data_IF_106589263869
#
_entry.id   IF_106589263869
#
_cell.length_a   1.000
_cell.length_b   1.000
_cell.length_c   1.000
_cell.angle_alpha   90.00
_cell.angle_beta   90.00
_cell.angle_gamma   90.00
#
_symmetry.space_group_name_H-M   'P 1'
#
loop_
_entity.id
_entity.type
_entity.pdbx_description
1 polymer ?
#
# COMPACT_ATOMS: atom_id res chain seq x y z
N UNK A 1 -17.49 17.57 -6.99
CA UNK A 1 -16.33 17.54 -8.01
C UNK A 1 -14.94 18.23 -6.95
N UNK A 2 -14.68 16.61 -6.48
CA UNK A 2 -13.06 17.45 -6.12
C UNK A 2 -12.10 17.24 -7.01
N UNK A 3 -11.54 19.03 -6.58
CA UNK A 3 -10.74 19.21 -7.70
C UNK A 3 -9.18 18.16 -7.70
N UNK A 4 -8.49 18.11 -9.40
CA UNK A 4 -7.45 17.25 -9.28
C UNK A 4 -6.15 17.28 -8.63
N UNK A 5 -6.21 18.61 -8.22
CA UNK A 5 -4.99 18.69 -7.77
C UNK A 5 -4.55 18.74 -6.01
N UNK A 6 -6.21 18.26 -5.33
CA UNK A 6 -5.66 17.75 -3.96
C UNK A 6 -5.21 17.01 -3.90
N UNK A 7 -5.46 15.78 -4.69
CA UNK A 7 -5.28 14.41 -4.73
C UNK A 7 -3.56 14.29 -4.95
N UNK A 8 -3.68 14.88 -5.89
CA UNK A 8 -1.76 15.11 -6.32
C UNK A 8 -1.09 15.71 -5.52
N UNK A 9 -1.80 16.77 -4.69
CA UNK A 9 -0.76 16.76 -3.14
C UNK A 9 -0.39 15.94 -2.36
N UNK A 10 -1.70 14.93 -2.45
CA UNK A 10 -1.42 14.07 -0.77
C UNK A 10 -0.98 12.60 -1.50
N UNK A 11 -1.38 12.05 -2.71
CA UNK A 11 0.10 11.16 -3.09
C UNK A 11 1.49 11.90 -2.94
N UNK A 12 1.37 13.23 -3.11
CA UNK A 12 2.83 13.82 -2.76
C UNK A 12 3.48 12.88 -1.38
N UNK A 13 2.73 12.95 -0.56
CA UNK A 13 2.62 12.51 0.93
C UNK A 13 2.89 10.43 1.05
N UNK A 14 2.84 10.38 -0.01
CA UNK A 14 3.87 8.37 0.15
C UNK A 14 4.98 8.67 -0.18
N UNK A 15 5.61 7.75 1.15
CA UNK A 15 7.18 7.78 1.04
C UNK A 15 7.51 7.04 -0.03
N UNK A 16 6.68 5.50 -0.39
CA UNK A 16 7.06 4.73 -1.52
C UNK A 16 6.72 5.52 -3.05
N UNK A 17 7.43 5.70 -3.48
CA UNK A 17 8.12 6.61 -4.76
C UNK A 17 7.51 5.35 -5.34
N UNK A 18 7.54 4.33 -5.37
CA UNK A 18 6.71 3.48 -6.41
C UNK A 18 5.41 2.97 -6.58
N UNK A 19 5.33 3.15 -4.55
CA UNK A 19 3.51 3.17 -4.44
C UNK A 19 3.07 4.20 -5.90
N UNK A 20 3.43 5.41 -5.14
CA UNK A 20 3.07 6.46 -5.80
C UNK A 20 2.77 6.50 -7.36
N UNK A 21 3.71 6.46 -7.97
CA UNK A 21 3.89 5.98 -9.27
C UNK A 21 2.83 5.23 -9.79
N UNK A 22 3.14 3.74 -9.34
CA UNK A 22 1.71 2.79 -9.21
C UNK A 22 0.44 3.48 -9.14
N UNK A 23 0.12 4.00 -8.17
CA UNK A 23 -1.06 4.81 -8.40
C UNK A 23 -1.55 5.91 -9.18
N UNK A 24 -0.42 6.51 -9.50
CA UNK A 24 -0.94 6.97 -10.82
C UNK A 24 -1.43 6.86 -11.99
N UNK A 25 -0.31 5.82 -12.30
CA UNK A 25 -0.64 4.72 -13.52
C UNK A 25 -1.91 4.48 -13.25
N UNK A 26 -2.20 3.17 -12.33
CA UNK A 26 -3.27 2.77 -12.35
C UNK A 26 -4.50 3.57 -11.53
N UNK A 27 -4.63 4.97 -11.68
CA UNK A 27 -5.60 5.80 -11.00
C UNK A 27 -6.80 5.46 -11.74
N UNK A 28 -7.37 4.68 -12.78
CA UNK A 28 -8.94 4.68 -13.56
C UNK A 28 -9.16 3.11 -13.50
N UNK A 29 -7.97 2.45 -12.00
CA UNK A 29 -8.49 1.19 -12.49
C UNK A 29 -9.63 0.97 -10.96
N UNK A 30 -9.31 2.03 -9.96
CA UNK A 30 -9.61 2.28 -8.46
C UNK A 30 -10.03 3.50 -7.85
N UNK A 31 -10.65 3.55 -6.36
CA UNK A 31 -11.02 4.83 -6.07
C UNK A 31 -10.01 5.14 -5.23
N UNK A 32 -9.21 6.18 -5.94
CA UNK A 32 -8.27 6.96 -5.20
C UNK A 32 -8.53 7.09 -3.56
N UNK A 33 -9.20 8.02 -3.53
CA UNK A 33 -9.66 8.69 -2.25
C UNK A 33 -9.98 7.35 -1.37
N UNK A 34 -10.28 6.32 -1.68
CA UNK A 34 -10.83 4.88 -0.56
C UNK A 34 -9.37 4.45 -0.48
N UNK A 35 -8.43 4.07 -1.63
CA UNK A 35 -7.47 3.07 -1.50
C UNK A 35 -6.71 4.23 -0.89
N UNK A 36 -6.25 5.85 -0.61
CA UNK A 36 -5.26 6.71 0.45
C UNK A 36 -5.68 6.35 1.99
N UNK A 37 -7.57 6.19 1.82
CA UNK A 37 -7.97 6.13 3.43
C UNK A 37 -7.52 4.31 4.05
N UNK A 38 -7.63 3.32 3.14
CA UNK A 38 -6.98 2.39 3.36
C UNK A 38 -5.61 2.31 3.84
N UNK A 39 -4.81 2.70 2.68
CA UNK A 39 -3.54 3.30 3.08
C UNK A 39 -3.12 3.66 4.47
N UNK A 40 -3.49 4.41 4.64
CA UNK A 40 -3.20 5.55 5.94
C UNK A 40 -3.86 4.89 7.16
N UNK A 41 -4.74 3.79 7.08
CA UNK A 41 -5.14 2.98 8.03
C UNK A 41 -4.31 1.77 8.25
N UNK A 42 -3.56 0.96 7.67
CA UNK A 42 -2.82 -0.10 7.18
C UNK A 42 -1.36 0.39 6.89
N UNK A 43 -0.64 1.42 6.99
CA UNK A 43 0.62 1.63 7.44
C UNK A 43 0.90 1.94 8.75
N UNK A 44 1.90 1.15 9.02
CA UNK A 44 2.43 1.11 10.62
C UNK A 44 4.21 1.36 10.18
N UNK A 45 4.54 2.52 11.07
CA UNK A 45 6.22 2.62 10.82
C UNK A 45 6.74 2.09 12.25
N UNK A 46 7.80 1.30 12.31
CA UNK A 46 8.82 0.80 13.28
C UNK A 46 9.87 1.29 13.27
N UNK A 47 9.93 1.53 14.48
CA UNK A 47 11.24 2.68 15.26
C UNK A 47 10.72 3.68 15.26
N UNK A 48 12.34 4.76 15.62
CA UNK A 48 12.53 5.81 15.83
C UNK A 48 12.78 6.47 13.79
N UNK A 49 13.50 6.01 13.11
CA UNK A 49 13.71 6.55 12.02
C UNK A 49 12.66 6.99 10.85
N UNK A 50 11.68 7.50 11.00
CA UNK A 50 10.80 8.08 10.12
C UNK A 50 11.17 7.67 7.88
N UNK A 51 12.59 7.92 8.16
CA UNK A 51 13.07 8.39 6.39
C UNK A 51 13.71 6.63 5.60
N UNK A 52 13.99 5.61 6.89
CA UNK A 52 13.93 4.59 6.55
C UNK A 52 13.11 4.12 5.88
N UNK A 53 12.90 3.63 4.70
CA UNK A 53 11.80 3.08 4.13
C UNK A 53 11.19 1.63 4.60
N UNK A 54 12.82 1.17 4.96
CA UNK A 54 12.49 -0.34 5.25
C UNK A 54 11.42 -0.41 7.34
N UNK A 55 11.33 0.81 7.80
CA UNK A 55 10.65 0.83 8.57
C UNK A 55 9.04 1.26 8.54
N UNK A 56 8.70 1.52 7.51
CA UNK A 56 7.68 1.62 6.68
C UNK A 56 6.98 0.06 6.47
N UNK A 57 6.51 -0.32 7.39
CA UNK A 57 5.13 -1.36 7.02
C UNK A 57 3.72 -1.41 5.91
N UNK A 58 3.42 -1.82 5.25
CA UNK A 58 1.84 -1.81 4.99
C UNK A 58 1.03 -3.26 5.38
N UNK A 59 0.04 -2.90 6.24
CA UNK A 59 -0.66 -3.77 6.85
C UNK A 59 -1.15 -5.07 5.50
N UNK A 60 -1.57 -6.42 5.81
CA UNK A 60 -1.96 -7.34 5.22
C UNK A 60 -3.19 -7.02 4.44
N UNK A 61 -4.34 -6.40 4.96
CA UNK A 61 -5.18 -5.54 4.04
C UNK A 61 -5.46 -5.00 2.98
N UNK A 62 -3.94 -3.90 2.89
CA UNK A 62 -3.79 -3.28 2.12
C UNK A 62 -3.38 -4.22 0.95
N UNK A 63 -2.37 -5.17 1.57
CA UNK A 63 -1.76 -5.67 0.65
C UNK A 63 -2.58 -6.60 -0.07
N UNK A 64 -3.59 -7.02 0.40
CA UNK A 64 -4.53 -8.18 -0.40
C UNK A 64 -5.49 -7.29 -1.50
N UNK A 65 -6.17 -6.01 -0.78
CA UNK A 65 -6.81 -5.75 -1.92
C UNK A 65 -6.57 -4.82 -2.78
N UNK A 66 -5.05 -4.59 -2.70
CA UNK A 66 -4.24 -3.14 -3.37
C UNK A 66 -2.94 -4.14 -3.94
N UNK A 67 -3.26 -5.65 -3.95
CA UNK A 67 -1.83 -6.00 -4.30
C UNK A 67 -0.80 -5.61 -6.02
N UNK A 68 -1.87 -5.55 -6.80
CA UNK A 68 -1.48 -5.12 -7.84
C UNK A 68 -0.88 -3.60 -8.08
N UNK A 69 -0.46 -2.54 -6.73
CA UNK A 69 -0.20 -1.44 -6.49
C UNK A 69 1.36 -1.82 -5.97
N UNK A 70 1.59 -2.88 -5.35
CA UNK A 70 2.68 -3.40 -4.26
C UNK A 70 3.93 -4.12 -5.08
N UNK A 71 5.38 -3.13 -5.38
CA UNK A 71 6.55 -3.75 -5.34
C UNK A 71 6.94 -5.04 -4.74
N UNK A 72 7.75 -5.94 -5.48
CA UNK A 72 8.44 -7.16 -4.16
C UNK A 72 9.33 -5.96 -3.71
N UNK A 73 9.60 -4.86 -3.15
CA UNK A 73 10.49 -4.07 -2.47
C UNK A 73 9.98 -3.71 -1.45
N UNK A 74 8.12 -3.28 -1.62
CA UNK A 74 7.75 -2.86 -0.29
C UNK A 74 6.81 -4.55 0.21
N UNK A 75 7.03 -5.50 -0.61
CA UNK A 75 6.08 -6.97 -0.09
C UNK A 75 7.37 -7.31 0.81
N UNK A 76 8.57 -7.25 0.31
CA UNK A 76 9.98 -7.66 1.37
C UNK A 76 9.89 -7.13 2.74
N UNK A 77 9.65 -5.55 2.82
CA UNK A 77 9.65 -4.93 3.75
C UNK A 77 8.71 -5.20 4.73
N UNK A 78 7.59 -5.82 4.01
CA UNK A 78 5.86 -6.06 4.79
C UNK A 78 6.49 -7.52 5.73
N UNK A 79 6.81 -8.42 4.46
CA UNK A 79 7.25 -9.80 5.25
C UNK A 79 8.38 -9.61 5.95
N UNK A 80 9.05 -8.85 5.99
CA UNK A 80 10.52 -8.72 7.28
C UNK A 80 9.77 -8.79 8.15
N UNK A 81 8.40 -7.54 8.91
CA UNK A 81 7.75 -7.45 9.72
C UNK A 81 7.09 -8.52 9.98
N UNK A 82 6.09 -9.00 9.43
CA UNK A 82 5.40 -10.02 9.34
C UNK A 82 6.29 -11.17 9.92
N UNK A 83 7.70 -11.71 9.72
CA UNK A 83 8.92 -12.23 10.11
C UNK A 83 8.88 -12.09 11.44
N UNK A 84 9.12 -10.92 11.98
CA UNK A 84 9.57 -10.36 13.33
C UNK A 84 8.36 -10.82 13.85
N UNK A 85 7.25 -10.50 13.89
CA UNK A 85 5.92 -11.38 14.49
C UNK A 85 5.76 -12.33 14.50
N UNK A 86 6.20 -13.20 13.90
CA UNK A 86 5.85 -14.87 13.89
C UNK A 86 4.77 -14.87 12.67
N UNK A 87 4.62 -14.33 11.84
CA UNK A 87 3.83 -14.29 11.23
C UNK A 87 3.97 -15.16 9.42
N UNK A 88 3.13 -16.15 8.70
CA UNK A 88 3.76 -16.17 7.61
C UNK A 88 3.94 -14.69 6.33
N UNK A 89 4.92 -15.22 5.76
CA UNK A 89 5.29 -14.47 4.19
C UNK A 89 4.56 -14.46 3.28
N UNK A 90 3.99 -13.29 2.71
CA UNK A 90 2.62 -13.00 2.03
C UNK A 90 3.38 -13.52 0.53
N UNK A 91 2.91 -13.96 -0.64
CA UNK A 91 3.29 -14.23 -1.32
C UNK A 91 2.71 -12.74 -2.74
N UNK A 92 3.50 -12.09 -3.24
CA UNK A 92 3.15 -11.74 -4.50
C UNK A 92 2.04 -12.28 -5.77
N UNK A 93 1.99 -13.28 -5.71
CA UNK A 93 1.06 -14.26 -6.04
C UNK A 93 -0.08 -14.26 -5.62
N UNK A 94 -0.42 -14.49 -4.11
CA UNK A 94 -1.62 -14.43 -3.16
C UNK A 94 -2.33 -13.60 -2.56
N UNK A 95 -1.58 -11.95 -3.09
CA UNK A 95 -2.19 -10.47 -2.84
C UNK A 95 -2.91 -9.74 -4.27
N UNK A 96 -2.03 -10.79 -5.65
CA UNK A 96 -2.71 -9.60 -6.23
C UNK A 96 -3.68 -10.36 -7.03
N UNK A 97 -4.26 -11.23 -6.33
CA UNK A 97 -5.61 -12.22 -7.29
C UNK A 97 -7.13 -12.36 -6.27
N UNK A 98 -6.94 -10.81 -5.51
CA UNK A 98 -8.04 -10.50 -4.68
C UNK A 98 -9.43 -9.87 -5.88
N UNK A 99 -9.70 -10.64 -6.90
CA UNK A 99 -10.96 -10.24 -7.42
C UNK A 99 -11.73 -9.35 -6.59
N UNK A 100 -12.00 -7.78 -6.43
CA UNK A 100 -12.67 -6.76 -5.43
C UNK A 100 -13.97 -7.23 -5.73
N UNK A 101 -14.66 -7.92 -5.33
CA UNK A 101 -15.93 -8.28 -5.63
C UNK A 101 -16.51 -7.50 -4.64
N UNK A 102 -17.66 -6.16 -4.45
CA UNK A 102 -18.49 -5.62 -3.63
C UNK A 102 -18.51 -6.02 -2.63
N UNK A 103 -19.48 -5.81 -1.48
CA UNK A 103 -20.11 -6.50 -0.81
C UNK A 103 -21.64 -5.51 -1.39
N UNK A 104 -22.55 -6.72 -1.38
CA UNK A 104 -24.24 -6.68 -1.91
C UNK A 104 -24.63 -5.59 -1.21
#
# INVERSE_FOLDING_TARGET
MFSSHALESVIDGILHAELRDRMILLRNRYDLVECLVDYRRSVTIHGDDVLAHGNWEIGEKFLRQYGFLIDKATLSIANKWRRERGEPELRLTEIGSSENTPPA
#
